data_IF_730522837489
#
_entry.id   IF_730522837489
#
_cell.length_a   1.000
_cell.length_b   1.000
_cell.length_c   1.000
_cell.angle_alpha   90.00
_cell.angle_beta   90.00
_cell.angle_gamma   90.00
#
_symmetry.space_group_name_H-M   'P 1'
#
loop_
_entity.id
_entity.type
_entity.pdbx_description
1 polymer ?
#
# COMPACT_ATOMS: atom_id res chain seq x y z
N UNK A 1 -21.79 -17.58 4.32
CA UNK A 1 -20.25 -17.56 3.42
C UNK A 1 -20.52 -17.86 1.88
N UNK A 2 -19.81 -16.91 0.78
CA UNK A 2 -19.75 -17.69 -0.25
C UNK A 2 -18.84 -18.64 -0.30
N UNK A 3 -18.91 -19.44 -1.55
CA UNK A 3 -17.99 -20.69 -1.36
C UNK A 3 -16.95 -20.27 -1.70
N UNK A 4 -16.02 -19.22 -2.75
CA UNK A 4 -15.24 -18.77 -2.55
C UNK A 4 -14.71 -18.48 -1.23
N UNK A 5 -14.61 -18.19 0.15
CA UNK A 5 -14.46 -17.36 1.27
C UNK A 5 -14.41 -18.82 2.08
N UNK A 6 -15.24 -19.77 1.71
CA UNK A 6 -15.01 -20.78 3.19
C UNK A 6 -13.97 -21.12 3.50
N UNK A 7 -12.74 -20.88 3.02
CA UNK A 7 -11.78 -21.10 4.30
C UNK A 7 -11.43 -20.21 4.76
N UNK A 8 -11.75 -19.02 5.23
CA UNK A 8 -11.72 -17.76 5.85
C UNK A 8 -12.67 -17.97 7.07
N UNK A 9 -13.55 -19.32 6.90
CA UNK A 9 -14.18 -19.20 8.31
C UNK A 9 -13.14 -20.27 9.58
N UNK A 10 -13.95 -19.91 11.18
CA UNK A 10 -12.93 -19.69 12.09
C UNK A 10 -12.31 -18.04 11.95
N UNK A 11 -11.70 -17.74 11.45
CA UNK A 11 -10.69 -16.72 11.51
C UNK A 11 -11.78 -15.16 11.14
N UNK A 12 -12.25 -15.66 10.65
CA UNK A 12 -13.58 -14.31 9.99
C UNK A 12 -14.79 -14.88 9.84
N UNK A 13 -15.50 -13.71 11.16
CA UNK A 13 -17.04 -14.42 10.99
C UNK A 13 -18.08 -13.87 10.07
N UNK A 14 -19.27 -14.09 9.87
CA UNK A 14 -19.88 -14.32 8.61
C UNK A 14 -20.63 -12.82 8.66
N UNK A 15 -20.19 -11.88 9.59
CA UNK A 15 -20.70 -10.45 9.73
C UNK A 15 -19.53 -9.61 9.44
N UNK A 16 -18.06 -9.94 9.82
CA UNK A 16 -17.13 -9.63 9.18
C UNK A 16 -16.64 -9.42 7.74
N UNK A 17 -17.13 -10.60 7.43
CA UNK A 17 -16.80 -11.21 6.21
C UNK A 17 -18.10 -10.24 5.10
N UNK A 18 -19.25 -9.91 5.87
CA UNK A 18 -20.05 -9.16 4.97
C UNK A 18 -19.37 -7.53 4.88
N UNK A 19 -19.02 -7.18 5.92
CA UNK A 19 -18.35 -6.24 6.19
C UNK A 19 -17.33 -5.91 5.39
N UNK A 20 -16.06 -6.17 5.64
CA UNK A 20 -15.21 -6.10 4.14
C UNK A 20 -15.71 -6.36 3.05
N UNK A 21 -16.57 -7.11 2.64
CA UNK A 21 -17.16 -7.39 1.09
C UNK A 21 -17.46 -5.87 0.65
N UNK A 22 -18.28 -4.94 1.48
CA UNK A 22 -19.03 -3.75 0.77
C UNK A 22 -18.06 -2.59 1.45
N UNK A 23 -16.52 -3.03 2.13
CA UNK A 23 -15.76 -1.69 2.64
C UNK A 23 -15.05 -1.54 1.04
N UNK A 24 -15.36 -0.31 1.07
CA UNK A 24 -14.90 0.61 0.09
C UNK A 24 -13.42 0.70 -0.37
N UNK A 25 -12.45 0.47 -0.65
CA UNK A 25 -11.04 0.39 -0.45
C UNK A 25 -10.87 1.36 -1.99
N UNK A 26 -9.79 2.37 -1.48
CA UNK A 26 -9.12 3.03 -2.55
C UNK A 26 -7.46 3.34 -2.15
N UNK A 27 -6.94 2.75 -3.80
CA UNK A 27 -5.65 2.48 -4.04
C UNK A 27 -5.10 3.51 -4.93
N UNK A 28 -4.23 4.35 -4.32
CA UNK A 28 -4.00 5.35 -4.57
C UNK A 28 -2.63 4.67 -5.72
N UNK A 29 -1.92 4.30 -6.97
CA UNK A 29 -0.83 3.62 -7.14
C UNK A 29 -0.85 2.26 -7.37
N UNK A 30 -1.11 1.58 -8.65
CA UNK A 30 -0.70 0.48 -8.56
C UNK A 30 0.48 -0.54 -9.19
N UNK A 31 1.35 0.03 -8.29
CA UNK A 31 2.62 -0.52 -8.08
C UNK A 31 2.78 -1.59 -6.90
N UNK A 32 3.31 -1.59 -5.68
CA UNK A 32 2.95 -2.31 -5.00
C UNK A 32 1.60 -2.84 -4.48
N UNK A 33 1.12 -1.58 -4.76
CA UNK A 33 -1.09 -1.82 -4.90
C UNK A 33 -0.92 -2.78 -5.40
N UNK A 34 -0.57 -3.16 -6.22
CA UNK A 34 -1.51 -4.39 -7.39
C UNK A 34 -1.03 -5.83 -6.21
N UNK A 35 -0.42 -5.90 -5.68
CA UNK A 35 -0.20 -7.33 -4.54
C UNK A 35 -1.18 -7.06 -3.60
N UNK A 36 -1.37 -5.74 -3.15
CA UNK A 36 -2.04 -5.87 -1.99
C UNK A 36 -3.97 -5.51 -2.23
N UNK A 37 -3.73 -5.29 -3.33
CA UNK A 37 -5.33 -5.38 -4.42
C UNK A 37 -5.83 -6.42 -4.28
N UNK A 38 -4.93 -7.82 -4.93
CA UNK A 38 -5.25 -9.06 -5.03
C UNK A 38 -5.25 -9.97 -3.66
N UNK A 39 -4.06 -9.95 -2.68
CA UNK A 39 -4.55 -10.07 -1.48
C UNK A 39 -5.62 -9.47 -0.86
N UNK A 40 -5.85 -8.40 -0.64
CA UNK A 40 -7.31 -7.92 -0.11
C UNK A 40 -8.36 -8.59 -0.70
N UNK A 41 -8.78 -8.67 -2.43
CA UNK A 41 -9.96 -9.39 -2.75
C UNK A 41 -9.62 -11.02 -2.43
N UNK A 42 -8.60 -11.85 -2.06
CA UNK A 42 -8.66 -13.06 -2.05
C UNK A 42 -9.01 -13.15 -0.34
N UNK A 43 -9.24 -12.05 0.52
CA UNK A 43 -9.87 -12.03 1.46
C UNK A 43 -11.08 -11.90 1.74
N UNK A 44 -11.97 -11.11 0.53
CA UNK A 44 -12.87 -10.35 0.46
C UNK A 44 -13.31 -9.63 0.52
N UNK A 45 -12.28 -8.56 0.31
CA UNK A 45 -12.54 -6.77 -0.42
C UNK A 45 -12.62 -6.77 -1.57
N UNK A 46 -14.75 -7.08 -2.10
CA UNK A 46 -14.94 -6.82 -3.35
C UNK A 46 -14.88 -5.15 -3.79
N UNK A 47 -15.15 -4.18 -3.47
CA UNK A 47 -15.36 -2.71 -3.35
C UNK A 47 -14.04 -1.99 -3.53
N UNK A 48 -13.27 -2.72 -5.18
CA UNK A 48 -11.93 -1.30 -4.95
C UNK A 48 -12.25 -0.45 -6.19
N UNK A 49 -11.15 0.86 -5.67
CA UNK A 49 -10.73 1.63 -6.80
C UNK A 49 -9.65 1.87 -6.87
N UNK A 50 -9.02 1.81 -8.25
CA UNK A 50 -8.04 1.36 -8.73
C UNK A 50 -7.30 2.87 -9.05
N UNK A 51 -6.62 3.73 -8.81
CA UNK A 51 -5.64 5.11 -9.23
C UNK A 51 -3.96 4.79 -9.38
N UNK A 52 -4.56 4.56 -11.34
CA UNK A 52 -2.82 5.10 -11.60
C UNK A 52 -2.43 5.57 -12.99
N UNK A 53 -1.46 6.20 -13.70
CA UNK A 53 -1.59 6.79 -14.79
C UNK A 53 -0.59 5.85 -15.43
N UNK A 54 0.01 5.21 -14.94
CA UNK A 54 1.62 4.81 -15.53
C UNK A 54 1.13 3.44 -16.50
N UNK A 55 1.84 2.90 -17.18
CA UNK A 55 1.75 1.60 -18.26
C UNK A 55 2.48 0.93 -17.41
N UNK A 56 2.39 -0.52 -17.82
CA UNK A 56 3.39 -1.64 -17.13
C UNK A 56 4.82 -1.78 -17.94
N UNK A 57 5.93 -1.83 -17.00
CA UNK A 57 7.13 -2.20 -17.70
C UNK A 57 7.46 -3.17 -17.40
N UNK A 58 8.68 -3.85 -18.30
CA UNK A 58 9.31 -4.75 -18.16
C UNK A 58 10.09 -4.94 -16.90
N UNK A 59 10.96 -3.90 -16.20
CA UNK A 59 11.48 -3.85 -14.63
C UNK A 59 10.27 -4.23 -14.10
N UNK A 60 8.86 -3.77 -14.21
CA UNK A 60 7.90 -3.68 -13.09
C UNK A 60 7.23 -5.34 -12.58
N UNK A 61 7.73 -6.18 -13.52
CA UNK A 61 7.27 -7.99 -13.28
C UNK A 61 8.17 -8.43 -12.57
N UNK A 62 8.98 -7.98 -11.99
CA UNK A 62 10.35 -8.71 -10.82
C UNK A 62 9.34 -8.48 -9.72
N UNK A 63 8.02 -7.62 -8.92
CA UNK A 63 8.13 -7.30 -7.93
C UNK A 63 6.11 -6.82 -7.87
N UNK A 64 5.86 -6.46 -8.92
CA UNK A 64 4.35 -5.99 -9.10
C UNK A 64 4.00 -7.31 -9.95
N UNK A 65 2.14 -7.17 -9.63
CA UNK A 65 1.67 -8.47 -9.96
C UNK A 65 1.10 -8.12 -11.51
N UNK A 66 1.79 -7.81 -12.50
CA UNK A 66 2.01 -8.44 -13.76
C UNK A 66 2.81 -8.87 -14.25
N UNK A 67 2.01 -9.44 -15.66
CA UNK A 67 2.48 -10.53 -16.70
C UNK A 67 3.21 -10.05 -17.70
N UNK A 68 3.75 -10.77 -18.45
CA UNK A 68 4.65 -9.92 -19.82
C UNK A 68 3.39 -9.50 -20.76
N UNK A 69 2.60 -10.21 -21.23
CA UNK A 69 1.11 -9.67 -21.70
C UNK A 69 0.80 -8.36 -21.28
N UNK A 70 1.06 -8.60 -19.98
CA UNK A 70 0.39 -6.68 -19.25
C UNK A 70 1.40 -5.49 -19.99
N UNK A 71 2.66 -6.02 -20.31
CA UNK A 71 3.63 -4.88 -20.97
C UNK A 71 3.46 -4.05 -21.54
N UNK A 72 3.42 -2.60 -21.36
CA UNK A 72 2.69 -1.53 -22.37
C UNK A 72 0.65 -1.16 -22.46
N UNK A 73 0.53 -1.92 -21.72
CA UNK A 73 -0.48 -1.35 -21.29
C UNK A 73 -0.93 -0.68 -19.67
N UNK A 74 -2.22 0.08 -19.47
CA UNK A 74 -2.46 1.10 -18.03
C UNK A 74 -2.51 0.16 -17.01
N UNK A 75 -1.47 -0.08 -15.95
CA UNK A 75 -1.13 -0.13 -14.46
C UNK A 75 -2.91 -0.77 -14.00
N UNK A 76 -3.53 -0.26 -14.09
CA UNK A 76 -5.00 0.21 -13.17
C UNK A 76 -6.00 -0.90 -14.08
N UNK A 77 -6.09 -0.85 -15.46
CA UNK A 77 -6.75 -1.65 -16.24
C UNK A 77 -6.03 -3.51 -16.29
N UNK A 78 -4.83 -3.54 -16.34
CA UNK A 78 -4.08 -4.65 -16.30
C UNK A 78 -4.32 -5.16 -14.84
N UNK A 79 -4.28 -4.70 -13.93
CA UNK A 79 -4.92 -5.30 -12.61
C UNK A 79 -6.43 -5.78 -12.29
N UNK A 80 -7.09 -4.73 -12.41
CA UNK A 80 -8.39 -4.99 -12.84
C UNK A 80 -9.00 -6.54 -13.63
N UNK A 81 -8.62 -6.39 -14.57
CA UNK A 81 -8.95 -7.71 -15.30
C UNK A 81 -8.72 -9.08 -14.86
N UNK A 82 -7.39 -8.75 -14.25
CA UNK A 82 -6.66 -9.54 -12.50
C UNK A 82 -7.64 -10.14 -12.07
N UNK A 83 -8.07 -9.38 -11.25
CA UNK A 83 -8.93 -9.22 -10.17
C UNK A 83 -10.46 -9.45 -10.37
N UNK A 84 -10.69 -9.06 -11.68
CA UNK A 84 -11.77 -9.89 -12.27
C UNK A 84 -12.22 -11.06 -12.55
N UNK A 85 -10.78 -11.42 -12.76
CA UNK A 85 -10.34 -12.61 -13.16
C UNK A 85 -10.84 -14.24 -12.06
N UNK A 86 -10.04 -13.43 -11.18
CA UNK A 86 -10.13 -13.92 -9.43
C UNK A 86 -11.83 -14.03 -8.88
N UNK A 87 -12.44 -13.09 -8.91
CA UNK A 87 -13.48 -12.81 -8.85
C UNK A 87 -14.40 -11.90 -10.02
N UNK A 88 -15.48 -12.55 -10.66
CA UNK A 88 -16.01 -11.49 -11.53
C UNK A 88 -17.39 -10.90 -10.92
N UNK A 89 -17.76 -11.22 -9.73
CA UNK A 89 -18.36 -10.40 -9.35
C UNK A 89 -18.03 -8.64 -8.13
N UNK A 90 -16.47 -8.84 -8.20
CA UNK A 90 -16.08 -7.88 -7.47
C UNK A 90 -16.17 -6.25 -8.29
N UNK A 91 -16.66 -5.67 -7.46
CA UNK A 91 -17.01 -4.23 -8.00
C UNK A 91 -15.29 -3.51 -7.82
N UNK A 92 -14.60 -3.37 -9.02
CA UNK A 92 -13.78 -2.78 -9.75
C UNK A 92 -13.83 -1.27 -10.10
N UNK A 93 -13.24 -0.58 -9.67
CA UNK A 93 -13.33 0.95 -10.20
C UNK A 93 -11.72 0.86 -11.17
N UNK A 94 -12.05 1.74 -12.21
CA UNK A 94 -10.61 1.69 -13.24
C UNK A 94 -10.32 3.41 -13.44
N UNK A 95 -9.49 4.03 -12.94
CA UNK A 95 -8.86 5.11 -12.84
C UNK A 95 -7.77 5.47 -13.48
N UNK A 96 -7.49 5.47 -14.64
CA UNK A 96 -6.25 5.34 -15.65
C UNK A 96 -5.81 7.28 -15.50
N UNK A 97 -5.25 7.66 -14.39
CA UNK A 97 -4.99 9.06 -14.44
C UNK A 97 -4.26 9.04 -13.30
N UNK A 98 -3.28 9.98 -13.24
CA UNK A 98 -2.51 10.75 -12.36
C UNK A 98 -2.75 11.43 -11.34
N UNK A 99 -2.45 11.02 -9.72
CA UNK A 99 -2.77 12.30 -8.77
C UNK A 99 -2.74 13.43 -8.86
N UNK A 100 -3.39 14.45 -9.21
CA UNK A 100 -2.83 15.82 -9.35
C UNK A 100 -3.70 16.54 -7.95
N UNK A 101 -3.20 18.05 -8.01
CA UNK A 101 -4.07 18.91 -7.08
C UNK A 101 -5.59 19.08 -7.44
N UNK A 102 -5.75 18.98 -8.73
CA UNK A 102 -7.10 19.41 -9.24
C UNK A 102 -7.99 17.78 -9.07
N UNK A 103 -7.29 17.00 -9.29
CA UNK A 103 -8.46 15.60 -8.83
C UNK A 103 -8.47 15.18 -7.74
N UNK A 104 -7.51 15.23 -7.12
CA UNK A 104 -6.78 14.45 -5.63
C UNK A 104 -8.13 14.51 -4.69
N UNK A 105 -8.91 15.84 -4.52
CA UNK A 105 -10.40 15.56 -3.74
C UNK A 105 -11.83 14.53 -3.88
N UNK A 106 -11.76 14.63 -5.41
CA UNK A 106 -12.78 13.80 -5.86
C UNK A 106 -12.46 12.32 -6.29
N UNK A 107 -11.56 12.17 -6.45
CA UNK A 107 -11.00 10.71 -6.33
C UNK A 107 -10.95 10.23 -4.77
N UNK A 108 -10.65 11.12 -3.78
CA UNK A 108 -11.13 10.53 -2.25
C UNK A 108 -12.32 9.95 -1.63
N UNK A 109 -13.54 11.14 -2.12
CA UNK A 109 -14.60 10.73 -2.08
C UNK A 109 -15.63 9.54 -2.04
N UNK A 110 -16.22 9.13 -0.97
CA UNK A 110 -16.85 8.12 -0.80
C UNK A 110 -16.13 6.61 -0.69
N UNK A 111 -14.89 6.89 -0.01
CA UNK A 111 -14.57 5.84 0.45
C UNK A 111 -14.06 5.64 1.84
N UNK A 112 -13.71 3.95 2.52
CA UNK A 112 -14.31 4.18 3.78
C UNK A 112 -12.52 4.08 4.16
N UNK A 113 -11.27 3.79 3.31
CA UNK A 113 -10.36 3.46 3.78
C UNK A 113 -9.77 3.62 2.42
N UNK A 114 -8.05 4.36 2.84
CA UNK A 114 -7.10 4.71 1.40
C UNK A 114 -5.86 3.78 1.76
N UNK A 115 -5.10 3.81 0.49
CA UNK A 115 -3.81 3.03 0.65
C UNK A 115 -3.25 4.16 -0.55
N UNK A 116 -1.77 4.81 0.38
CA UNK A 116 -1.33 5.59 -0.63
C UNK A 116 0.07 4.64 -0.75
N UNK A 117 -0.04 4.45 -1.79
CA UNK A 117 0.99 3.79 -2.71
C UNK A 117 1.78 4.53 -3.67
N UNK A 118 1.65 6.57 -3.63
CA UNK A 118 1.68 6.99 -5.24
C UNK A 118 3.32 7.13 -4.65
N UNK A 119 4.06 7.79 -5.69
CA UNK A 119 5.50 8.05 -5.78
C UNK A 119 5.64 9.49 -5.16
N UNK A 120 6.68 9.81 -3.91
CA UNK A 120 6.95 11.16 -3.56
C UNK A 120 7.54 11.71 -4.78
N UNK A 121 7.59 11.64 -6.05
CA UNK A 121 7.94 13.08 -6.96
C UNK A 121 7.69 14.57 -6.96
N UNK A 122 6.39 14.77 -5.88
CA UNK A 122 5.53 15.67 -5.37
C UNK A 122 5.29 15.47 -4.50
N UNK A 123 4.83 16.89 -3.20
CA UNK A 123 4.14 16.93 -2.59
C UNK A 123 2.17 16.43 -2.30
N UNK A 124 2.25 15.61 -3.98
CA UNK A 124 0.54 14.94 -3.61
C UNK A 124 0.61 13.92 -2.90
N UNK A 125 1.54 13.00 -2.50
CA UNK A 125 1.52 11.81 -1.49
C UNK A 125 1.14 12.64 0.05
N UNK A 126 1.10 13.71 0.01
CA UNK A 126 1.47 14.23 1.62
C UNK A 126 -0.43 15.18 1.39
N UNK A 127 -0.74 15.49 0.44
CA UNK A 127 -2.30 16.67 -0.08
C UNK A 127 -3.21 15.58 -0.11
N UNK A 128 -3.13 13.88 -0.21
CA UNK A 128 -3.68 12.91 -0.25
C UNK A 128 -4.21 12.46 1.00
N UNK A 129 -2.83 12.28 1.79
CA UNK A 129 -2.91 12.22 3.31
C UNK A 129 -3.87 13.03 4.25
N UNK A 130 -3.51 14.67 3.93
CA UNK A 130 -4.32 15.55 4.57
C UNK A 130 -5.95 15.44 4.10
N UNK A 131 -6.22 15.38 2.73
CA UNK A 131 -7.64 15.36 2.38
C UNK A 131 -8.25 13.98 2.98
N UNK A 132 -7.74 12.97 2.67
CA UNK A 132 -8.29 11.75 3.63
C UNK A 132 -8.34 12.32 5.35
N UNK A 133 -6.95 12.48 5.79
CA UNK A 133 -7.99 13.03 6.95
C UNK A 133 -8.96 14.17 7.26
N UNK A 134 -8.99 14.76 6.72
CA UNK A 134 -10.46 16.12 6.92
C UNK A 134 -11.75 15.22 5.82
N UNK A 135 -11.57 14.22 5.30
CA UNK A 135 -12.65 13.02 5.17
C UNK A 135 -13.07 12.17 6.16
N UNK A 136 -11.96 11.78 7.07
CA UNK A 136 -12.26 10.94 8.30
C UNK A 136 -11.49 9.66 8.17
N UNK A 137 -10.32 9.51 7.22
CA UNK A 137 -10.13 8.51 6.19
C UNK A 137 -8.88 7.91 6.55
N UNK A 138 -8.97 6.60 6.94
CA UNK A 138 -7.53 6.11 7.62
C UNK A 138 -6.37 6.26 6.39
N UNK A 139 -5.21 6.09 6.17
CA UNK A 139 -4.37 5.80 5.01
C UNK A 139 -3.22 5.06 5.56
N UNK A 140 -2.60 3.91 4.56
CA UNK A 140 -2.20 2.94 4.77
C UNK A 140 -1.24 3.53 3.76
N UNK A 141 0.35 3.42 4.71
CA UNK A 141 1.63 3.36 3.75
C UNK A 141 2.56 2.74 3.60
N UNK A 142 2.34 1.27 2.21
CA UNK A 142 3.34 0.50 2.42
C UNK A 142 4.37 1.14 1.86
N UNK A 143 5.72 -0.35 2.17
CA UNK A 143 6.88 0.25 1.75
C UNK A 143 7.30 -1.03 1.73
N UNK A 144 8.30 -1.14 0.74
CA UNK A 144 9.27 -2.19 -0.02
C UNK A 144 10.44 -2.01 0.34
N UNK A 145 10.91 -2.32 1.30
CA UNK A 145 12.54 -2.60 1.78
C UNK A 145 13.43 -3.85 1.88
N UNK A 146 13.21 -4.67 0.62
CA UNK A 146 13.56 -5.54 -0.25
C UNK A 146 13.25 -6.57 0.83
N UNK A 147 14.00 -7.15 1.70
CA UNK A 147 14.30 -8.11 2.56
C UNK A 147 12.64 -7.92 3.53
N UNK A 148 12.30 -6.95 4.10
CA UNK A 148 11.20 -6.64 4.88
C UNK A 148 10.74 -6.03 3.90
N UNK A 149 8.70 -6.17 4.64
CA UNK A 149 7.71 -5.58 4.19
C UNK A 149 7.90 -4.69 5.53
N UNK A 150 7.04 -3.18 4.99
CA UNK A 150 6.74 -2.05 6.40
C UNK A 150 5.21 -2.16 5.73
N UNK A 151 4.51 -1.39 7.13
CA UNK A 151 3.60 -0.45 6.80
C UNK A 151 3.28 0.13 8.06
N UNK A 152 3.34 1.71 7.77
CA UNK A 152 2.33 2.38 8.53
C UNK A 152 0.60 2.94 8.41
N UNK A 153 0.06 3.16 9.12
CA UNK A 153 -1.44 3.67 9.38
C UNK A 153 -1.06 5.18 9.38
N UNK A 154 -1.77 5.87 8.60
CA UNK A 154 -2.05 7.47 9.13
C UNK A 154 -3.73 7.63 9.67
N UNK A 155 -3.87 7.88 11.11
CA UNK A 155 -5.06 7.93 11.45
C UNK A 155 -5.63 9.67 11.07
N UNK A 156 -7.19 9.51 11.18
CA UNK A 156 -7.75 10.95 10.39
C UNK A 156 -7.19 11.68 11.55
N UNK A 157 -7.59 11.51 12.78
CA UNK A 157 -6.82 12.59 13.47
C UNK A 157 -5.44 12.48 14.76
N UNK A 158 -4.74 12.11 14.24
CA UNK A 158 -3.08 11.39 14.27
C UNK A 158 -1.98 12.20 13.64
N UNK A 159 -0.61 11.92 14.31
CA UNK A 159 0.28 12.75 13.69
C UNK A 159 -0.06 12.48 11.95
N UNK A 160 0.59 13.35 11.36
CA UNK A 160 0.89 13.53 9.85
C UNK A 160 2.72 12.68 9.46
N UNK A 161 1.95 11.93 8.53
CA UNK A 161 3.48 11.42 8.26
C UNK A 161 4.26 11.94 7.36
N UNK A 162 4.05 13.69 6.65
CA UNK A 162 4.82 14.93 6.49
C UNK A 162 6.10 15.18 7.74
N UNK A 163 5.16 14.78 8.74
CA UNK A 163 5.97 15.38 9.98
C UNK A 163 7.47 14.84 10.22
N UNK A 164 7.77 13.88 9.41
CA UNK A 164 9.06 13.08 9.36
C UNK A 164 9.78 13.87 8.39
N UNK A 165 9.31 14.77 7.63
CA UNK A 165 10.05 15.49 6.11
C UNK A 165 9.09 15.98 5.55
N UNK A 166 8.88 17.43 5.34
CA UNK A 166 8.09 18.01 4.42
C UNK A 166 8.28 18.42 2.48
N UNK A 167 9.65 17.63 2.82
CA UNK A 167 10.44 17.23 1.22
C UNK A 167 9.94 16.22 0.88
N UNK A 168 8.91 15.88 -0.23
CA UNK A 168 8.77 14.88 -0.92
C UNK A 168 9.57 14.44 -1.55
N UNK A 169 10.77 14.37 -2.24
CA UNK A 169 12.00 14.18 -2.80
C UNK A 169 12.58 13.19 -2.27
N UNK A 170 13.04 11.83 -2.04
CA UNK A 170 13.69 10.68 -1.18
C UNK A 170 12.72 10.94 0.11
N UNK A 171 11.42 10.97 0.37
CA UNK A 171 10.70 10.95 1.27
C UNK A 171 10.89 9.40 1.72
N UNK A 172 11.31 8.23 1.21
CA UNK A 172 11.59 6.60 1.18
C UNK A 172 12.23 6.41 2.10
N UNK A 173 13.41 7.60 1.99
CA UNK A 173 14.69 7.40 2.21
C UNK A 173 14.61 7.88 3.98
N UNK A 174 13.55 8.91 4.20
CA UNK A 174 13.30 9.23 5.46
C UNK A 174 12.75 8.51 6.20
N UNK A 175 11.82 7.55 5.56
CA UNK A 175 10.91 6.61 6.14
C UNK A 175 12.03 5.43 6.59
N UNK A 176 13.00 4.99 5.91
CA UNK A 176 14.27 4.12 5.97
C UNK A 176 14.86 4.36 7.40
N UNK A 177 15.33 5.18 7.01
CA UNK A 177 16.34 6.58 8.14
C UNK A 177 15.36 6.47 9.69
N UNK A 178 13.86 6.89 9.61
CA UNK A 178 12.97 6.32 11.03
C UNK A 178 12.91 4.99 11.28
N UNK A 179 12.63 4.22 10.54
CA UNK A 179 12.74 2.45 10.84
C UNK A 179 14.20 2.18 11.53
N UNK A 180 15.03 2.53 11.14
CA UNK A 180 15.95 2.12 11.57
C UNK A 180 16.72 2.74 12.95
N UNK A 181 16.38 3.69 13.18
CA UNK A 181 16.76 5.01 14.57
C UNK A 181 15.52 4.27 15.24
N UNK A 182 14.17 4.06 15.35
CA UNK A 182 13.51 3.40 16.18
C UNK A 182 13.61 1.91 16.23
N UNK A 183 13.82 1.55 15.16
CA UNK A 183 14.77 -0.57 15.87
C UNK A 183 15.98 -0.07 16.86
N UNK A 184 16.56 0.72 16.54
CA UNK A 184 18.10 0.79 17.01
C UNK A 184 17.38 1.00 18.87
N UNK A 185 16.56 2.14 18.56
CA UNK A 185 16.29 2.83 19.80
C UNK A 185 15.57 1.42 21.05
N UNK A 186 14.91 0.28 20.07
CA UNK A 186 14.63 -0.55 21.21
C UNK A 186 15.20 -1.84 20.58
N UNK A 187 16.53 -1.83 20.72
CA UNK A 187 17.55 -2.70 20.89
C UNK A 187 17.40 -3.53 19.58
N UNK A 188 16.82 -3.37 18.74
CA UNK A 188 16.68 -4.42 17.61
C UNK A 188 17.01 -3.79 16.50
N UNK A 189 18.60 -3.12 16.27
CA UNK A 189 18.95 -2.63 15.25
C UNK A 189 19.03 -3.80 13.78
N UNK A 190 18.57 -2.80 12.69
CA UNK A 190 18.44 -3.97 10.93
C UNK A 190 20.18 -3.33 10.74
N UNK A 191 21.11 -3.93 10.79
CA UNK A 191 22.10 -3.83 10.27
C UNK A 191 22.24 -3.86 8.89
N UNK A 192 21.40 -4.51 8.35
CA UNK A 192 21.33 -5.36 6.82
C UNK A 192 20.65 -4.28 6.11
N UNK A 193 19.80 -3.39 6.87
CA UNK A 193 18.76 -2.24 6.03
C UNK A 193 19.87 -1.32 6.06
N UNK A 194 20.59 -1.01 7.17
CA UNK A 194 21.35 0.56 7.29
C UNK A 194 22.71 0.41 6.22
N UNK A 195 23.06 -1.22 5.94
CA UNK A 195 24.11 -1.28 4.68
C UNK A 195 23.28 -1.31 2.96
N UNK A 196 22.08 -1.21 2.96
CA UNK A 196 21.24 -1.36 1.88
C UNK A 196 20.96 -0.09 1.85
N UNK A 197 20.60 0.78 2.73
CA UNK A 197 20.43 2.35 2.49
C UNK A 197 21.16 3.32 2.37
N UNK A 198 22.33 2.99 3.24
CA UNK A 198 24.07 3.51 3.17
C UNK A 198 24.67 3.22 1.31
N UNK A 199 24.58 2.40 1.11
CA UNK A 199 25.05 1.64 -0.63
C UNK A 199 24.16 2.63 -1.51
N UNK A 200 22.80 2.49 -1.31
CA UNK A 200 21.73 3.39 -2.03
C UNK A 200 22.40 4.61 -2.40
N UNK A 201 22.64 5.24 -0.97
CA UNK A 201 23.19 6.74 -0.86
C UNK A 201 24.36 6.70 -1.74
N UNK A 202 25.20 5.97 -2.05
CA UNK A 202 25.98 6.33 -2.76
C UNK A 202 26.15 5.68 -4.46
N UNK A 203 24.74 5.43 -4.80
CA UNK A 203 24.53 5.00 -6.27
C UNK A 203 24.53 6.60 -7.02
N UNK A 204 25.30 6.56 -8.11
CA UNK A 204 25.11 7.90 -8.93
C UNK A 204 23.79 7.94 -9.96
N UNK A 205 23.00 9.16 -10.00
CA UNK A 205 21.76 9.28 -10.99
C UNK A 205 21.03 8.92 -9.69
N UNK A 206 19.63 9.24 -10.60
CA UNK A 206 18.31 8.98 -10.57
C UNK A 206 17.70 7.65 -10.47
N UNK A 207 18.55 6.72 -9.71
CA UNK A 207 18.12 5.18 -9.86
C UNK A 207 17.14 5.04 -8.75
N UNK A 208 15.55 4.36 -9.20
CA UNK A 208 14.60 4.02 -8.19
C UNK A 208 14.95 3.09 -6.81
N UNK A 209 14.42 3.67 -5.55
CA UNK A 209 15.27 2.23 -4.87
C UNK A 209 14.96 1.01 -4.51
N UNK A 210 16.04 0.07 -4.72
CA UNK A 210 16.07 -1.18 -5.08
C UNK A 210 14.59 -1.83 -4.08
N UNK A 211 14.14 -2.71 -4.49
CA UNK A 211 12.91 -3.73 -4.08
C UNK A 211 12.86 -5.10 -4.65
N UNK A 212 12.80 -5.82 -3.50
CA UNK A 212 12.32 -7.13 -4.09
C UNK A 212 10.89 -7.84 -3.96
N UNK A 213 10.43 -8.67 -4.63
CA UNK A 213 9.18 -9.41 -4.17
C UNK A 213 8.61 -9.92 -2.90
N UNK A 214 9.57 -10.51 -2.22
CA UNK A 214 9.25 -10.92 -1.16
C UNK A 214 8.82 -9.72 -0.24
N UNK A 215 9.40 -8.31 -0.35
CA UNK A 215 9.26 -7.19 0.67
C UNK A 215 7.36 -7.37 -0.08
N UNK A 216 7.12 -7.14 -1.03
CA UNK A 216 6.11 -6.76 -1.85
C UNK A 216 4.77 -7.83 -1.39
N UNK A 217 5.13 -8.81 -1.15
CA UNK A 217 4.22 -9.80 -0.66
C UNK A 217 3.90 -10.01 0.87
N UNK A 218 5.04 -9.93 1.79
CA UNK A 218 4.92 -9.16 3.39
C UNK A 218 3.83 -7.94 2.95
N UNK A 219 4.68 -7.26 2.49
CA UNK A 219 3.62 -5.30 2.92
C UNK A 219 2.33 -6.25 2.13
N UNK A 220 1.87 -6.21 1.22
CA UNK A 220 0.45 -7.06 1.21
C UNK A 220 -0.32 -7.96 2.38
N UNK A 221 0.61 -8.46 2.90
CA UNK A 221 -0.52 -9.60 3.66
C UNK A 221 -0.54 -8.60 5.17
N UNK A 222 0.50 -7.96 5.59
CA UNK A 222 0.04 -6.87 6.61
C UNK A 222 -0.79 -5.46 6.24
N UNK A 223 -0.95 -5.23 5.15
CA UNK A 223 -1.96 -3.94 4.60
C UNK A 223 -3.11 -5.01 4.74
N UNK A 224 -3.56 -6.22 4.07
CA UNK A 224 -4.91 -6.65 4.08
C UNK A 224 -5.03 -6.97 5.55
N UNK A 225 -4.46 -7.35 6.37
CA UNK A 225 -4.65 -7.63 7.50
C UNK A 225 -5.38 -6.04 8.74
N UNK A 226 -4.34 -5.05 8.13
CA UNK A 226 -4.81 -3.62 8.86
C UNK A 226 -5.72 -3.03 8.19
N UNK A 227 -6.21 -3.77 6.76
CA UNK A 227 -7.49 -2.84 6.25
C UNK A 227 -9.18 -3.91 6.82
N UNK A 228 -8.24 -5.36 7.38
CA UNK A 228 -9.48 -6.16 8.25
C UNK A 228 -9.94 -5.60 9.30
N UNK A 229 -8.91 -5.34 10.09
CA UNK A 229 -8.55 -4.47 10.96
C UNK A 229 -9.60 -3.47 11.29
N UNK A 230 -9.55 -2.66 10.46
CA UNK A 230 -10.03 -1.26 10.42
C UNK A 230 -11.17 -1.23 9.68
N UNK A 231 -11.91 -2.14 8.52
CA UNK A 231 -13.01 -2.50 8.43
C UNK A 231 -13.85 -3.15 9.82
N UNK A 232 -13.67 -3.94 10.64
CA UNK A 232 -14.12 -4.71 11.65
C UNK A 232 -14.05 -3.84 13.11
N UNK A 233 -13.37 -2.84 12.98
CA UNK A 233 -13.37 -1.91 14.20
C UNK A 233 -12.21 -2.31 15.12
N UNK A 234 -11.48 -2.67 15.11
CA UNK A 234 -9.96 -3.94 15.50
C UNK A 234 -9.07 -2.80 15.49
N UNK A 235 -8.04 -2.50 16.74
CA UNK A 235 -6.46 -2.15 16.86
C UNK A 235 -5.58 -1.99 15.77
N UNK A 236 -5.30 -1.08 15.37
CA UNK A 236 -3.97 -1.03 14.69
C UNK A 236 -2.83 -0.56 15.40
N UNK A 237 -1.87 -0.58 14.78
CA UNK A 237 -0.54 0.62 14.78
C UNK A 237 -0.88 1.70 14.01
N UNK A 238 -0.46 2.48 14.79
CA UNK A 238 -1.25 4.17 14.12
C UNK A 238 0.46 4.70 13.89
N UNK A 239 0.78 5.62 13.29
CA UNK A 239 2.24 6.45 12.89
C UNK A 239 2.00 7.31 14.61
N UNK A 240 2.89 7.32 15.13
CA UNK A 240 4.44 6.72 14.83
C UNK A 240 4.95 5.61 14.59
N UNK A 241 4.06 4.50 15.26
CA UNK A 241 4.13 3.16 15.56
C UNK A 241 3.86 2.98 14.36
N UNK A 242 4.44 1.27 13.68
CA UNK A 242 4.51 0.86 12.21
C UNK A 242 4.65 -0.82 12.53
N UNK A 243 4.66 -1.29 11.57
CA UNK A 243 4.72 -2.90 11.22
C UNK A 243 5.85 -3.45 10.28
N UNK A 244 6.70 -3.87 11.06
CA UNK A 244 7.94 -4.37 10.04
C UNK A 244 8.11 -5.62 10.47
N UNK A 245 8.41 -6.59 8.83
CA UNK A 245 8.43 -7.83 9.62
C UNK A 245 9.78 -8.46 8.28
N UNK A 246 10.60 -8.92 8.16
CA UNK A 246 12.02 -9.53 8.07
C UNK A 246 12.44 -10.45 8.88
N UNK A 247 12.38 -11.51 8.19
CA UNK A 247 13.48 -12.88 8.50
C UNK A 247 14.69 -12.17 8.92
N UNK A 248 15.39 -11.64 7.99
CA UNK A 248 16.89 -10.90 8.49
C UNK A 248 16.77 -10.45 9.87
N UNK A 249 17.75 -10.70 11.06
CA UNK A 249 18.17 -10.06 11.91
C UNK A 249 19.03 -9.36 12.22
#
# INVERSE_FOLDING_TARGET
>A
MEKMYSRNRIYIKPDEQEKIKHFRVLLGGAGIGSIIAECALRMGFETITIIDGDKVEKSNLNRQNYRLEDVGNYKAESLAKRLLSINPQAKITVINKFVDHDNVEGLIEGHDVAINALDFKSDIPFIFDKICSEKNIYVLHPYNFGWAGFLTVVDPDGKPLESLSDKPLGFELKVAEYVLGYQAFWMQPQEWLDKVVKQYQREEGAIPPPQLSVASWITAGLCTQALFNIATGKEVKRFPRFYFSSLLQ
#
